data_IF_346312687005
#
_entry.id   IF_346312687005
#
_cell.length_a   1.000
_cell.length_b   1.000
_cell.length_c   1.000
_cell.angle_alpha   90.00
_cell.angle_beta   90.00
_cell.angle_gamma   90.00
#
_symmetry.space_group_name_H-M   'P 1'
#
loop_
_entity.id
_entity.type
_entity.pdbx_description
1 polymer ?
#
# COMPACT_ATOMS: atom_id res chain seq x y z
N UNK A 1 1.36 25.38 -16.26
CA UNK A 1 2.65 25.40 -15.53
C UNK A 1 3.47 24.25 -15.21
N UNK A 2 4.68 24.59 -15.32
CA UNK A 2 5.85 23.40 -15.45
C UNK A 2 5.48 22.37 -14.02
N UNK A 3 4.84 20.96 -14.47
CA UNK A 3 5.49 19.85 -12.73
C UNK A 3 6.95 19.65 -13.20
N UNK A 4 7.71 20.81 -12.16
CA UNK A 4 8.89 20.31 -11.61
C UNK A 4 9.22 18.32 -11.14
N UNK A 5 9.48 17.55 -12.44
CA UNK A 5 8.85 16.18 -11.51
C UNK A 5 10.38 16.20 -10.99
N UNK A 6 10.26 15.97 -10.00
CA UNK A 6 11.52 15.22 -8.92
C UNK A 6 12.25 14.03 -9.26
N UNK A 7 13.39 14.48 -9.85
CA UNK A 7 14.49 13.17 -10.22
C UNK A 7 14.49 12.02 -8.57
N UNK A 8 14.06 11.27 -9.10
CA UNK A 8 14.43 10.15 -8.00
C UNK A 8 15.51 9.88 -7.77
N UNK A 9 15.81 9.54 -6.45
CA UNK A 9 17.29 9.88 -5.53
C UNK A 9 18.02 8.62 -6.41
N UNK A 10 18.92 9.00 -7.01
CA UNK A 10 20.57 7.85 -7.61
C UNK A 10 20.68 7.03 -6.32
N UNK A 11 20.30 5.67 -6.13
CA UNK A 11 20.72 4.95 -5.42
C UNK A 11 22.28 4.61 -5.37
N UNK A 12 23.10 4.49 -4.57
CA UNK A 12 24.71 4.33 -4.38
C UNK A 12 25.04 3.22 -5.07
N UNK A 13 23.94 1.69 -5.14
CA UNK A 13 24.40 1.21 -6.38
C UNK A 13 24.92 1.43 -7.75
N UNK A 14 23.91 2.51 -7.92
CA UNK A 14 23.89 2.77 -9.70
C UNK A 14 25.00 3.57 -9.67
N UNK A 15 25.44 4.22 -8.47
CA UNK A 15 26.64 5.33 -8.64
C UNK A 15 27.99 4.71 -9.03
N UNK A 16 28.02 3.28 -7.90
CA UNK A 16 28.67 2.65 -7.85
C UNK A 16 29.24 1.91 -9.59
N UNK A 17 28.18 1.46 -9.91
CA UNK A 17 28.39 0.79 -11.36
C UNK A 17 28.83 1.65 -12.25
N UNK A 18 28.37 2.99 -12.48
CA UNK A 18 28.50 4.15 -13.05
C UNK A 18 29.63 5.09 -12.82
N UNK A 19 30.64 4.68 -12.12
CA UNK A 19 32.15 5.00 -11.36
C UNK A 19 32.76 3.65 -12.09
N UNK A 20 32.31 2.73 -12.05
CA UNK A 20 33.18 1.23 -12.40
C UNK A 20 33.51 1.45 -13.92
N UNK A 21 32.20 1.86 -14.77
CA UNK A 21 32.08 1.74 -16.61
C UNK A 21 33.25 3.15 -16.47
N UNK A 22 32.57 4.02 -15.82
CA UNK A 22 33.62 5.77 -16.12
C UNK A 22 35.00 5.63 -15.93
N UNK A 23 35.35 5.03 -14.72
CA UNK A 23 37.40 5.51 -14.64
C UNK A 23 37.83 4.56 -15.52
N UNK A 24 37.72 3.01 -16.14
CA UNK A 24 38.66 2.27 -16.96
C UNK A 24 38.36 3.46 -18.28
N UNK A 25 36.76 3.47 -18.24
CA UNK A 25 37.11 4.45 -19.52
C UNK A 25 37.68 5.95 -19.90
N UNK A 26 37.99 6.63 -18.82
CA UNK A 26 38.63 7.24 -18.83
C UNK A 26 40.56 7.01 -18.58
N UNK A 27 40.70 5.94 -18.15
CA UNK A 27 41.97 5.75 -18.27
C UNK A 27 42.43 4.81 -19.25
N UNK A 28 41.54 5.02 -20.87
CA UNK A 28 41.95 4.51 -21.95
C UNK A 28 42.29 5.40 -22.65
N UNK A 29 42.47 6.75 -22.10
CA UNK A 29 42.39 8.05 -22.92
C UNK A 29 43.93 8.15 -23.12
N UNK A 30 44.31 8.33 -24.47
CA UNK A 30 43.82 8.83 -25.59
C UNK A 30 43.31 7.81 -26.89
N UNK A 31 42.34 7.77 -26.58
CA UNK A 31 41.18 6.42 -26.77
C UNK A 31 41.70 6.71 -28.80
N UNK A 32 43.14 5.80 -29.30
CA UNK A 32 43.06 5.65 -30.54
C UNK A 32 43.08 4.58 -31.13
N UNK A 33 43.44 3.54 -30.13
CA UNK A 33 42.41 2.20 -30.82
C UNK A 33 41.23 1.08 -31.08
N UNK A 34 40.99 0.87 -31.93
CA UNK A 34 39.34 0.00 -31.80
C UNK A 34 39.29 -0.49 -30.57
N UNK A 35 39.79 -1.24 -29.97
CA UNK A 35 39.56 -1.56 -28.60
C UNK A 35 39.42 -0.55 -27.65
N UNK A 36 39.92 0.84 -27.28
CA UNK A 36 39.68 1.91 -26.45
C UNK A 36 38.54 2.60 -26.76
N UNK A 37 38.17 2.66 -27.85
CA UNK A 37 36.80 3.44 -28.41
C UNK A 37 35.67 2.46 -28.30
N UNK A 38 35.86 0.51 -28.50
CA UNK A 38 34.47 -0.35 -27.93
C UNK A 38 34.68 0.23 -26.50
N UNK A 39 35.75 0.00 -25.23
CA UNK A 39 34.91 0.81 -23.80
C UNK A 39 34.75 2.00 -24.14
N UNK A 40 34.91 2.84 -24.50
CA UNK A 40 34.34 3.87 -24.30
C UNK A 40 32.67 4.36 -24.69
N UNK A 41 32.39 3.67 -25.71
CA UNK A 41 31.40 3.52 -26.33
C UNK A 41 30.46 2.21 -25.50
N UNK A 42 30.80 1.35 -24.91
CA UNK A 42 30.33 0.37 -23.73
C UNK A 42 30.12 1.39 -22.62
N UNK A 43 30.92 1.91 -22.05
CA UNK A 43 30.87 3.16 -20.95
C UNK A 43 29.50 4.14 -20.82
N UNK A 44 29.23 4.51 -22.33
CA UNK A 44 28.46 5.34 -22.23
C UNK A 44 27.13 4.71 -22.51
N UNK A 45 26.79 3.81 -23.05
CA UNK A 45 26.53 3.11 -23.17
C UNK A 45 25.45 2.53 -21.95
N UNK A 46 26.22 1.99 -21.11
CA UNK A 46 26.29 1.80 -19.77
C UNK A 46 25.71 2.56 -18.71
N UNK A 47 26.07 3.90 -19.11
CA UNK A 47 25.57 4.88 -18.55
C UNK A 47 23.98 5.71 -18.53
N UNK A 48 24.08 5.43 -19.71
CA UNK A 48 22.79 5.60 -20.94
C UNK A 48 21.53 4.67 -20.45
N UNK A 49 21.98 3.57 -19.77
CA UNK A 49 21.02 2.31 -20.12
C UNK A 49 20.73 2.60 -17.70
N UNK A 50 21.83 2.69 -17.30
CA UNK A 50 21.79 2.82 -16.14
C UNK A 50 20.61 4.48 -15.50
N UNK A 51 20.87 5.58 -16.43
CA UNK A 51 20.88 7.13 -16.06
C UNK A 51 19.06 7.14 -17.05
N UNK A 52 19.07 6.62 -18.02
CA UNK A 52 18.33 6.29 -18.98
C UNK A 52 16.75 6.68 -18.50
N UNK A 53 16.34 8.25 -18.15
CA UNK A 53 15.06 8.16 -17.82
C UNK A 53 13.60 8.04 -18.65
N UNK A 54 12.47 7.21 -19.10
CA UNK A 54 11.67 7.19 -19.30
C UNK A 54 10.41 7.16 -18.55
N UNK A 55 9.21 7.90 -18.60
CA UNK A 55 7.83 7.90 -18.55
C UNK A 55 7.69 8.37 -16.92
N UNK A 56 8.72 8.74 -16.35
CA UNK A 56 9.47 8.82 -14.91
C UNK A 56 9.61 7.57 -14.04
N UNK A 57 10.37 6.79 -14.60
CA UNK A 57 10.97 5.43 -14.45
C UNK A 57 12.85 5.55 -14.94
N UNK A 58 14.01 4.73 -13.79
CA UNK A 58 14.61 4.58 -14.79
C UNK A 58 14.26 3.42 -15.62
N UNK A 59 15.41 3.51 -17.05
CA UNK A 59 15.10 1.85 -17.91
C UNK A 59 15.54 0.71 -17.44
N UNK A 60 16.40 0.53 -16.43
CA UNK A 60 16.25 -0.75 -15.17
C UNK A 60 15.45 -1.38 -14.21
N UNK A 61 14.71 -0.29 -14.17
CA UNK A 61 13.53 -0.25 -13.14
C UNK A 61 12.08 -1.11 -14.40
N UNK A 62 11.79 -0.73 -15.50
CA UNK A 62 10.72 -0.91 -16.35
C UNK A 62 11.62 -2.14 -16.66
N UNK A 63 12.52 -2.43 -17.17
CA UNK A 63 13.07 -4.01 -17.28
C UNK A 63 12.44 -5.17 -16.44
N UNK A 64 13.27 -4.63 -15.23
CA UNK A 64 13.15 -5.12 -13.58
C UNK A 64 11.40 -5.81 -13.77
N UNK A 65 10.57 -4.68 -14.04
CA UNK A 65 8.95 -4.87 -13.69
C UNK A 65 8.81 -6.05 -14.43
N UNK A 66 9.10 -5.61 -15.64
CA UNK A 66 8.63 -6.75 -16.92
C UNK A 66 9.08 -8.08 -16.63
N UNK A 67 10.18 -8.40 -16.48
CA UNK A 67 10.83 -9.26 -16.07
C UNK A 67 10.22 -10.01 -14.95
N UNK A 68 10.04 -9.58 -13.95
CA UNK A 68 9.18 -9.43 -12.66
C UNK A 68 7.69 -10.20 -13.30
N UNK A 69 6.78 -9.26 -13.59
CA UNK A 69 5.48 -9.96 -14.27
C UNK A 69 5.41 -11.04 -15.29
N UNK A 70 6.56 -11.26 -15.65
CA UNK A 70 6.81 -12.63 -16.66
C UNK A 70 7.25 -13.99 -15.90
N UNK A 71 7.68 -13.64 -15.07
CA UNK A 71 8.62 -14.35 -13.38
C UNK A 71 7.09 -14.69 -12.47
N UNK A 72 6.46 -13.78 -12.18
CA UNK A 72 5.19 -13.82 -11.74
C UNK A 72 4.30 -14.53 -12.51
N UNK A 73 4.26 -14.46 -13.37
CA UNK A 73 3.40 -15.85 -14.32
C UNK A 73 3.71 -17.17 -14.04
N UNK A 74 5.21 -17.32 -14.01
CA UNK A 74 5.16 -18.68 -13.94
C UNK A 74 5.51 -19.23 -12.38
N UNK A 75 5.37 -18.74 -11.44
CA UNK A 75 5.80 -18.70 -10.34
C UNK A 75 4.54 -18.67 -8.92
N UNK A 76 3.74 -19.55 -8.52
CA UNK A 76 2.90 -19.69 -7.30
C UNK A 76 3.86 -20.07 -6.30
N UNK A 77 4.21 -18.73 -5.55
CA UNK A 77 5.08 -19.10 -4.18
C UNK A 77 4.17 -18.44 -3.09
N UNK A 78 3.76 -19.51 -2.32
CA UNK A 78 3.05 -19.21 -0.74
C UNK A 78 4.19 -17.87 -0.40
N UNK A 79 3.49 -16.95 0.30
CA UNK A 79 4.16 -16.14 0.75
C UNK A 79 5.02 -16.39 2.67
N UNK A 80 6.16 -16.31 2.51
CA UNK A 80 6.67 -17.27 3.75
C UNK A 80 7.06 -16.09 5.36
N UNK A 81 5.91 -15.10 4.83
CA UNK A 81 6.30 -13.75 5.98
C UNK A 81 5.32 -14.48 6.62
N UNK A 82 4.19 -14.74 6.73
CA UNK A 82 2.86 -15.17 7.37
C UNK A 82 3.27 -15.56 8.92
N UNK A 83 4.15 -15.83 8.89
CA UNK A 83 4.48 -16.21 10.18
C UNK A 83 5.12 -16.33 11.77
N UNK A 84 5.38 -14.80 11.13
CA UNK A 84 6.27 -14.08 11.89
C UNK A 84 4.94 -12.59 12.56
N UNK A 85 4.34 -12.50 11.36
CA UNK A 85 3.15 -11.44 11.78
C UNK A 85 1.87 -11.89 11.70
N UNK A 86 1.21 -11.04 12.49
CA UNK A 86 -0.36 -11.71 12.40
C UNK A 86 -1.42 -10.21 12.37
N UNK A 87 -2.25 -10.64 11.00
CA UNK A 87 -3.32 -9.32 10.89
C UNK A 87 -4.67 -9.88 11.32
N UNK A 88 -4.91 -8.96 11.89
CA UNK A 88 -6.60 -9.41 12.69
C UNK A 88 -7.41 -8.36 12.37
N UNK A 89 -8.62 -8.41 11.57
CA UNK A 89 -9.38 -7.13 10.70
C UNK A 89 -10.93 -6.95 11.88
N UNK A 90 -11.13 -6.01 12.08
CA UNK A 90 -12.28 -5.27 12.16
C UNK A 90 -13.25 -4.80 11.66
N UNK A 91 -14.47 -4.94 11.56
CA UNK A 91 -15.83 -4.26 10.41
C UNK A 91 -15.95 -3.26 11.09
N UNK A 92 -15.96 -2.07 10.85
CA UNK A 92 -16.58 -0.93 11.68
C UNK A 92 -18.02 -0.54 11.07
N UNK A 93 -19.21 -0.84 11.70
CA UNK A 93 -20.33 -0.16 11.08
C UNK A 93 -20.81 0.96 11.66
N UNK A 94 -22.08 1.30 10.90
CA UNK A 94 -22.10 2.98 11.18
C UNK A 94 -22.25 4.05 12.65
N UNK A 95 -21.74 4.91 12.93
CA UNK A 95 -21.97 5.08 14.06
C UNK A 95 -23.42 5.39 15.00
N UNK A 96 -23.55 4.94 16.15
CA UNK A 96 -24.80 5.21 16.80
C UNK A 96 -25.24 6.40 16.99
N UNK A 97 -24.59 7.37 17.17
CA UNK A 97 -24.52 8.49 17.12
C UNK A 97 -24.37 9.80 16.20
N UNK A 98 -23.92 10.85 16.48
CA UNK A 98 -24.03 11.88 15.92
C UNK A 98 -22.28 12.10 15.29
N UNK A 99 -21.57 10.89 15.38
CA UNK A 99 -20.30 10.79 15.45
C UNK A 99 -20.09 10.57 14.10
N UNK A 100 -19.87 11.24 13.16
CA UNK A 100 -20.02 11.83 11.69
C UNK A 100 -18.64 10.81 11.28
N UNK A 101 -17.20 11.10 11.82
CA UNK A 101 -15.28 10.72 11.56
C UNK A 101 -15.23 9.91 12.14
N UNK A 102 -14.81 8.57 12.17
CA UNK A 102 -13.72 7.57 12.57
C UNK A 102 -12.08 8.47 13.13
N UNK A 103 -12.30 8.03 14.20
CA UNK A 103 -11.13 8.84 15.30
C UNK A 103 -9.97 8.13 14.68
N UNK A 104 -9.14 8.32 13.79
CA UNK A 104 -7.86 8.36 13.68
C UNK A 104 -6.68 8.47 14.75
N UNK A 105 -6.80 9.92 15.54
CA UNK A 105 -6.12 9.71 16.54
C UNK A 105 -6.02 8.61 17.86
N UNK A 106 -7.44 8.25 17.94
CA UNK A 106 -7.47 6.93 18.78
C UNK A 106 -6.47 5.78 17.83
N UNK A 107 -7.31 5.76 16.61
CA UNK A 107 -6.28 4.72 16.14
C UNK A 107 -5.16 4.40 16.28
N UNK A 108 -4.24 5.72 16.14
CA UNK A 108 -2.94 5.83 15.81
C UNK A 108 -2.03 5.28 16.87
N UNK A 109 -3.25 6.15 18.15
CA UNK A 109 -2.60 5.44 19.89
C UNK A 109 -2.29 4.29 19.58
N UNK A 110 -3.07 3.35 19.01
CA UNK A 110 -3.06 1.65 19.37
C UNK A 110 -1.77 1.32 18.76
N UNK A 111 -1.14 2.05 17.94
CA UNK A 111 0.69 1.49 17.75
C UNK A 111 1.35 1.33 18.97
N UNK A 112 0.98 1.87 19.76
CA UNK A 112 1.76 1.24 20.88
C UNK A 112 0.91 1.82 22.16
N UNK A 113 -0.11 0.53 22.98
CA UNK A 113 -0.93 0.14 24.06
C UNK A 113 -0.87 -0.76 24.95
N UNK A 114 -1.40 -0.81 25.61
CA UNK A 114 -1.00 -2.42 26.78
C UNK A 114 0.00 -2.70 26.94
N UNK A 115 1.27 -2.45 26.77
CA UNK A 115 2.59 -2.98 26.63
C UNK A 115 2.47 -3.92 25.36
N UNK A 116 1.70 -3.42 23.86
CA UNK A 116 1.96 -3.94 23.10
C UNK A 116 1.61 -3.40 21.67
N UNK A 117 2.94 -3.49 20.73
CA UNK A 117 2.94 -2.32 19.62
C UNK A 117 2.99 -3.24 18.13
N UNK A 118 1.96 -2.55 17.96
CA UNK A 118 1.02 -2.67 16.06
C UNK A 118 2.39 -2.21 15.67
N UNK A 119 2.84 -3.97 14.26
CA UNK A 119 3.78 -2.60 13.03
C UNK A 119 2.89 -2.41 12.65
N UNK A 120 1.75 -2.30 12.16
CA UNK A 120 0.74 -0.94 11.74
C UNK A 120 -0.43 -1.20 12.13
N UNK A 121 -1.33 -0.36 11.24
CA UNK A 121 -2.95 0.04 11.54
C UNK A 121 -3.53 0.09 9.68
N UNK A 122 -4.54 -0.48 9.56
CA UNK A 122 -4.57 0.43 8.31
C UNK A 122 -6.21 -0.17 8.22
N UNK A 123 -6.62 1.00 7.74
CA UNK A 123 -8.45 1.55 7.50
C UNK A 123 -8.16 1.33 6.08
N UNK A 124 -9.43 0.24 5.62
CA UNK A 124 -9.92 0.40 4.42
C UNK A 124 -11.38 0.54 4.13
N UNK A 125 -11.50 1.33 3.31
CA UNK A 125 -12.79 1.32 2.10
C UNK A 125 -13.15 0.85 1.56
N UNK A 126 -14.83 0.28 1.04
CA UNK A 126 -14.83 -0.11 -0.09
C UNK A 126 -16.72 0.75 -0.61
N UNK A 127 -15.99 0.72 -1.42
CA UNK A 127 -17.54 1.95 -2.08
C UNK A 127 -17.86 1.13 -3.44
N UNK A 128 -18.86 0.96 -3.35
CA UNK A 128 -19.52 0.19 -5.05
C UNK A 128 -20.51 1.78 -5.49
N UNK A 129 -20.40 2.13 -6.76
CA UNK A 129 -21.20 2.82 -6.95
C UNK A 129 -22.43 2.82 -7.27
N UNK A 130 -22.46 1.35 -7.28
CA UNK A 130 -24.46 0.95 -7.76
C UNK A 130 -25.00 1.07 -6.53
N UNK A 131 -24.40 0.74 -5.14
CA UNK A 131 -24.94 1.17 -3.61
C UNK A 131 -24.15 1.77 -2.72
N UNK A 132 -24.02 2.77 -2.88
CA UNK A 132 -23.18 3.98 -2.14
C UNK A 132 -24.08 3.53 -0.41
N UNK A 133 -24.66 3.14 -0.41
CA UNK A 133 -25.73 3.04 1.05
C UNK A 133 -24.79 1.49 1.63
N UNK A 134 -23.81 0.75 0.87
CA UNK A 134 -23.41 -0.47 1.46
C UNK A 134 -21.88 -0.19 1.44
N UNK A 135 -21.57 1.12 1.37
CA UNK A 135 -19.72 1.28 2.07
C UNK A 135 -19.42 0.41 3.70
N UNK A 136 -18.15 -0.42 3.06
CA UNK A 136 -17.90 -1.27 4.47
C UNK A 136 -16.52 -0.42 4.07
N UNK A 137 -16.02 -0.39 5.89
CA UNK A 137 -14.78 -0.33 6.70
C UNK A 137 -14.45 -1.23 7.23
N UNK A 138 -13.02 -1.52 7.07
CA UNK A 138 -12.36 -2.31 8.10
C UNK A 138 -10.99 -1.38 8.84
N UNK A 139 -10.69 -2.15 9.98
CA UNK A 139 -9.46 -1.99 10.46
C UNK A 139 -8.98 -2.71 10.56
N UNK A 140 -7.70 -2.99 9.80
CA UNK A 140 -6.94 -4.24 10.44
C UNK A 140 -5.79 -3.79 10.95
N UNK A 141 -5.23 -4.47 11.88
CA UNK A 141 -4.09 -4.53 13.21
C UNK A 141 -3.44 -5.39 13.29
N UNK A 142 -2.06 -4.96 12.77
CA UNK A 142 -0.58 -6.30 12.18
C UNK A 142 0.03 -5.72 13.28
N UNK A 143 0.66 -7.45 13.99
CA UNK A 143 1.38 -7.07 15.14
C UNK A 143 2.66 -8.21 14.34
N UNK A 144 3.25 -7.59 15.00
CA UNK A 144 5.09 -8.10 14.67
C UNK A 144 5.40 -9.14 15.44
N UNK A 145 5.69 -10.33 15.69
CA UNK A 145 6.40 -10.89 16.90
C UNK A 145 7.73 -10.58 17.20
N UNK A 146 8.36 -10.09 16.16
CA UNK A 146 9.87 -9.41 16.57
C UNK A 146 10.09 -8.06 17.59
N UNK A 147 8.68 -7.29 17.22
CA UNK A 147 8.82 -6.00 17.94
C UNK A 147 7.87 -6.60 19.28
N UNK A 148 7.44 -7.65 19.61
CA UNK A 148 6.40 -7.94 20.83
C UNK A 148 6.84 -9.08 21.40
N UNK A 149 8.10 -9.68 21.28
CA UNK A 149 8.84 -10.76 21.63
C UNK A 149 9.02 -11.46 23.31
N UNK A 150 9.61 -9.90 23.63
CA UNK A 150 9.14 -9.86 24.67
C UNK A 150 8.17 -10.04 25.85
N UNK A 151 6.96 -9.56 25.17
CA UNK A 151 5.78 -9.42 25.92
C UNK A 151 4.86 -10.57 25.12
N UNK A 152 5.14 -11.47 24.13
CA UNK A 152 4.77 -12.74 23.64
C UNK A 152 5.28 -13.86 24.47
N UNK A 153 6.74 -13.70 25.00
CA UNK A 153 7.84 -14.84 25.70
C UNK A 153 6.78 -14.85 27.29
N UNK A 154 6.26 -13.84 27.65
CA UNK A 154 5.89 -13.66 29.39
C UNK A 154 4.43 -13.94 29.28
N UNK A 155 3.74 -14.18 28.27
CA UNK A 155 2.11 -14.83 28.11
C UNK A 155 2.90 -16.31 27.85
N UNK A 156 3.49 -16.94 27.18
CA UNK A 156 3.87 -18.04 26.44
C UNK A 156 4.84 -18.90 26.20
N UNK A 157 5.95 -19.62 26.55
CA UNK A 157 6.87 -20.05 25.45
C UNK A 157 6.33 -20.96 24.06
N UNK A 158 5.19 -20.75 23.84
CA UNK A 158 4.76 -21.61 22.43
C UNK A 158 4.75 -19.89 21.44
N UNK A 159 4.76 -18.69 22.21
CA UNK A 159 4.91 -17.34 21.61
C UNK A 159 3.10 -17.20 20.84
N UNK A 160 2.73 -16.86 21.39
CA UNK A 160 0.92 -16.87 21.32
C UNK A 160 0.60 -15.19 20.05
N UNK A 161 1.42 -14.96 19.44
CA UNK A 161 0.93 -14.41 18.28
C UNK A 161 -0.48 -13.79 17.91
N UNK A 162 -0.78 -15.03 17.53
CA UNK A 162 -2.35 -14.87 16.86
C UNK A 162 -3.43 -14.28 17.99
N UNK A 163 -3.58 -15.01 18.96
CA UNK A 163 -4.42 -14.82 20.19
C UNK A 163 -4.35 -13.30 20.75
N UNK A 164 -2.84 -13.27 20.81
CA UNK A 164 -2.51 -11.53 21.09
C UNK A 164 -2.93 -10.55 20.23
N UNK A 165 -2.86 -10.68 19.20
CA UNK A 165 -3.33 -10.18 17.87
C UNK A 165 -5.30 -9.89 18.03
N UNK A 166 -5.48 -10.92 18.52
CA UNK A 166 -6.99 -11.02 18.51
C UNK A 166 -7.57 -10.34 19.85
N UNK A 167 -6.56 -10.49 20.69
CA UNK A 167 -7.09 -9.84 22.00
C UNK A 167 -6.91 -8.01 21.94
N UNK A 168 -5.98 -7.99 21.28
CA UNK A 168 -5.46 -6.39 20.93
C UNK A 168 -6.51 -6.11 20.04
N UNK A 169 -7.43 -6.50 19.15
CA UNK A 169 -8.25 -6.21 18.44
C UNK A 169 -9.78 -6.01 18.66
N UNK A 170 -9.99 -6.78 20.08
CA UNK A 170 -11.60 -6.67 20.72
C UNK A 170 -11.21 -5.74 21.63
N UNK A 171 -10.08 -5.38 22.44
CA UNK A 171 -9.80 -3.98 23.23
C UNK A 171 -9.93 -3.11 22.46
N UNK A 172 -10.25 -3.05 21.10
CA UNK A 172 -10.04 -1.66 19.87
C UNK A 172 -11.14 -2.10 20.03
N UNK A 173 -11.96 -2.82 19.12
CA UNK A 173 -13.48 -3.03 19.10
C UNK A 173 -14.00 -2.80 20.70
N UNK A 174 -14.05 -3.04 21.43
CA UNK A 174 -14.49 -2.68 22.85
C UNK A 174 -14.66 -0.95 22.83
N UNK A 175 -13.56 -0.32 23.10
CA UNK A 175 -13.24 1.29 23.02
C UNK A 175 -14.18 1.82 22.10
N UNK A 176 -13.68 1.49 20.90
CA UNK A 176 -14.79 1.91 19.45
C UNK A 176 -16.37 1.73 20.09
N UNK A 177 -16.76 0.53 20.38
CA UNK A 177 -18.08 0.46 20.95
C UNK A 177 -18.46 1.82 21.93
N UNK A 178 -17.55 1.83 23.13
CA UNK A 178 -17.56 2.68 24.09
C UNK A 178 -17.69 3.98 23.74
N UNK A 179 -17.25 4.45 22.50
CA UNK A 179 -17.49 5.74 21.87
C UNK A 179 -18.53 6.13 20.72
N UNK A 180 -19.27 4.78 20.70
CA UNK A 180 -20.38 4.89 19.87
C UNK A 180 -20.50 4.39 18.45
N UNK A 181 -19.29 3.60 17.99
CA UNK A 181 -19.19 2.80 16.78
C UNK A 181 -19.79 1.31 17.40
N UNK A 182 -20.21 1.08 16.22
CA UNK A 182 -20.53 -0.38 15.74
C UNK A 182 -19.32 -0.87 15.32
N UNK A 183 -18.57 -1.80 16.12
CA UNK A 183 -17.36 -2.20 15.49
C UNK A 183 -17.35 -4.07 16.51
N UNK A 184 -16.92 -4.52 15.05
CA UNK A 184 -16.82 -6.19 15.43
C UNK A 184 -15.79 -6.86 14.86
N UNK A 185 -15.22 -8.27 15.19
CA UNK A 185 -13.96 -8.63 14.54
C UNK A 185 -14.42 -9.60 13.73
N UNK A 186 -13.69 -10.00 12.74
CA UNK A 186 -14.33 -10.77 11.25
C UNK A 186 -13.31 -11.88 11.14
N UNK A 187 -14.23 -12.61 10.82
CA UNK A 187 -13.37 -14.32 10.65
C UNK A 187 -12.74 -13.89 9.10
N UNK A 188 -11.75 -15.01 9.57
CA UNK A 188 -11.03 -15.03 7.87
C UNK A 188 -11.97 -15.32 6.95
N UNK A 189 -13.02 -16.00 6.63
CA UNK A 189 -13.55 -16.64 5.58
C UNK A 189 -14.15 -15.67 5.44
N UNK A 190 -14.58 -14.63 6.13
CA UNK A 190 -15.45 -13.48 5.50
C UNK A 190 -15.14 -12.31 5.55
N UNK A 191 -14.07 -12.11 4.87
CA UNK A 191 -13.20 -11.32 4.10
C UNK A 191 -13.41 -11.07 2.87
N UNK A 192 -13.34 -9.87 2.38
CA UNK A 192 -13.67 -9.67 0.71
C UNK A 192 -12.30 -9.98 0.48
N UNK A 193 -11.92 -10.33 -0.70
CA UNK A 193 -11.21 -10.87 -1.46
C UNK A 193 -10.66 -9.72 -2.57
N UNK A 194 -9.81 -9.02 -2.83
CA UNK A 194 -9.76 -8.36 -3.47
C UNK A 194 -9.46 -8.25 -5.01
N UNK A 195 -8.26 -9.71 -5.17
CA UNK A 195 -8.00 -10.01 -6.27
C UNK A 195 -8.49 -11.49 -6.15
N UNK A 196 -8.69 -11.79 -7.58
CA UNK A 196 -8.94 -13.34 -8.16
C UNK A 196 -7.58 -14.40 -8.24
N UNK A 197 -7.97 -15.30 -7.49
CA UNK A 197 -6.53 -15.99 -8.12
C UNK A 197 -6.29 -16.17 -9.83
N UNK A 198 -7.22 -16.26 -10.73
CA UNK A 198 -7.05 -16.59 -11.88
C UNK A 198 -6.89 -14.89 -12.57
N UNK A 199 -6.73 -13.93 -11.69
CA UNK A 199 -6.55 -12.48 -12.31
C UNK A 199 -5.18 -12.15 -12.95
N UNK A 200 -4.88 -11.76 -14.31
CA UNK A 200 -3.77 -11.76 -15.04
C UNK A 200 -3.38 -10.38 -14.86
N UNK A 201 -1.89 -9.88 -14.85
CA UNK A 201 -1.29 -8.99 -14.54
C UNK A 201 -1.08 -8.39 -15.76
N UNK A 202 -1.21 -6.62 -16.18
CA UNK A 202 -1.04 -6.12 -17.01
C UNK A 202 0.37 -5.19 -16.61
N UNK A 203 0.99 -4.72 -17.58
CA UNK A 203 1.41 -3.41 -16.96
C UNK A 203 0.65 -2.23 -16.22
N UNK A 204 -0.43 -2.04 -16.48
CA UNK A 204 -1.22 -0.54 -15.94
C UNK A 204 -2.41 -1.49 -14.73
N UNK A 205 -2.71 -2.83 -14.64
CA UNK A 205 -3.47 -3.32 -14.13
C UNK A 205 -3.79 -4.61 -14.17
N UNK A 206 -4.51 -5.16 -12.98
CA UNK A 206 -5.17 -6.37 -13.01
C UNK A 206 -5.86 -6.92 -14.17
N UNK A 207 -6.53 -7.91 -14.83
CA UNK A 207 -7.79 -8.26 -15.41
C UNK A 207 -8.24 -9.32 -14.52
N UNK A 208 -9.49 -8.99 -13.94
CA UNK A 208 -10.64 -9.91 -13.77
C UNK A 208 -11.36 -10.47 -14.49
N UNK A 209 -11.79 -11.66 -14.98
CA UNK A 209 -12.40 -12.03 -16.12
C UNK A 209 -12.03 -11.75 -17.04
N UNK A 210 -13.33 -11.16 -17.80
CA UNK A 210 -13.21 -10.96 -19.71
C UNK A 210 -12.93 -9.45 -19.33
N UNK A 211 -13.85 -8.34 -19.16
CA UNK A 211 -14.02 -6.82 -19.14
C UNK A 211 -13.25 -6.34 -17.65
N UNK A 212 -13.69 -7.13 -16.59
CA UNK A 212 -13.37 -6.25 -15.33
C UNK A 212 -11.53 -6.09 -15.35
N UNK A 213 -11.12 -4.96 -14.78
CA UNK A 213 -9.52 -4.08 -14.63
C UNK A 213 -9.59 -3.45 -13.58
N UNK A 214 -9.14 -3.94 -12.75
CA UNK A 214 -8.11 -3.54 -11.69
C UNK A 214 -7.37 -2.64 -11.42
N UNK A 215 -6.88 -1.69 -10.91
CA UNK A 215 -5.50 -0.74 -10.87
C UNK A 215 -5.15 -0.21 -9.72
N UNK A 216 -4.40 -0.68 -9.11
CA UNK A 216 -3.80 -0.02 -8.00
C UNK A 216 -2.66 1.08 -8.41
N UNK A 217 -3.30 2.49 -7.38
CA UNK A 217 -2.33 3.52 -7.37
C UNK A 217 -1.79 3.65 -5.88
N UNK A 218 -0.85 4.12 -5.41
CA UNK A 218 -0.52 4.88 -4.39
C UNK A 218 -1.10 5.99 -4.81
N UNK A 219 -1.45 7.12 -3.44
CA UNK A 219 -2.00 8.13 -3.00
C UNK A 219 -0.40 9.00 -2.85
N UNK A 220 -0.04 10.35 -3.40
CA UNK A 220 0.49 10.99 -2.50
C UNK A 220 0.21 11.75 -0.92
N UNK A 221 1.20 11.56 0.29
CA UNK A 221 0.62 12.00 1.37
C UNK A 221 1.58 13.06 1.70
N UNK A 222 0.50 13.74 1.48
CA UNK A 222 1.19 15.81 1.53
C UNK A 222 -0.16 16.59 2.48
N UNK A 223 -0.18 18.06 2.24
CA UNK A 223 -1.07 18.80 3.25
C UNK A 223 -2.49 18.50 2.25
N UNK A 224 -2.06 17.55 0.54
CA UNK A 224 -3.86 18.15 0.11
C UNK A 224 -4.58 16.57 -0.29
N UNK A 225 -3.58 15.56 0.73
CA UNK A 225 -4.05 14.31 1.18
C UNK A 225 -5.86 14.35 0.97
N UNK A 226 -6.25 15.15 2.38
CA UNK A 226 -7.39 15.67 1.95
C UNK A 226 -8.69 15.22 1.10
N UNK A 227 -8.67 15.95 0.00
CA UNK A 227 -9.09 16.68 -1.05
C UNK A 227 -8.79 15.64 -2.07
N UNK A 228 -7.79 14.95 -1.82
CA UNK A 228 -7.30 13.66 -2.87
C UNK A 228 -7.80 12.74 -2.68
N UNK A 229 -8.40 12.10 -1.61
CA UNK A 229 -9.29 11.41 -0.68
C UNK A 229 -10.57 11.56 -1.30
N UNK A 230 -11.10 13.03 -1.11
CA UNK A 230 -12.57 13.46 -1.68
C UNK A 230 -12.98 13.13 -3.22
N UNK A 231 -11.45 13.84 -4.09
CA UNK A 231 -11.76 13.39 -5.15
C UNK A 231 -11.80 11.70 -5.54
N UNK A 232 -11.38 10.91 -4.63
CA UNK A 232 -10.99 9.40 -5.09
C UNK A 232 -12.61 9.03 -4.92
N UNK A 233 -12.84 9.34 -4.01
CA UNK A 233 -14.52 9.17 -3.46
C UNK A 233 -15.65 9.36 -4.64
N UNK A 234 -15.10 10.55 -5.23
CA UNK A 234 -16.35 11.11 -6.40
C UNK A 234 -16.20 10.31 -7.85
N UNK A 235 -15.33 9.53 -7.64
CA UNK A 235 -14.22 9.17 -9.21
C UNK A 235 -15.23 7.58 -9.58
N UNK A 236 -15.57 7.94 -11.09
CA UNK A 236 -16.78 7.30 -11.25
C UNK A 236 -16.27 5.61 -11.65
N UNK A 237 -16.16 5.09 -10.60
CA UNK A 237 -15.36 3.79 -10.88
C UNK A 237 -16.70 2.49 -10.46
N UNK A 238 -16.85 1.19 -11.37
CA UNK A 238 -17.51 0.34 -10.17
C UNK A 238 -17.67 0.38 -8.71
N UNK A 239 -16.29 0.29 -8.20
CA UNK A 239 -16.00 -0.02 -7.22
C UNK A 239 -14.55 0.19 -6.97
N UNK A 240 -14.28 1.31 -5.96
CA UNK A 240 -13.20 1.82 -5.25
C UNK A 240 -12.84 1.08 -4.07
N UNK A 241 -11.88 0.70 -3.72
CA UNK A 241 -11.30 0.96 -2.14
C UNK A 241 -10.22 1.46 -2.16
N UNK A 242 -10.44 2.21 -1.07
CA UNK A 242 -9.14 3.03 -0.41
C UNK A 242 -8.53 2.74 1.05
N UNK A 243 -7.28 2.60 0.90
CA UNK A 243 -6.58 2.33 2.11
C UNK A 243 -5.80 3.47 2.75
N UNK A 244 -5.49 3.95 4.18
CA UNK A 244 -4.76 4.52 4.99
C UNK A 244 -4.44 3.18 5.99
N UNK A 245 -2.66 3.71 5.64
CA UNK A 245 -1.57 2.61 6.82
C UNK A 245 -1.25 3.72 7.52
N UNK A 246 -1.30 3.63 8.75
CA UNK A 246 -0.45 4.25 10.06
C UNK A 246 0.60 3.38 10.56
N UNK A 247 1.36 3.58 10.75
CA UNK A 247 2.71 2.89 11.25
C UNK A 247 4.09 3.58 11.98
N UNK A 248 5.01 2.94 12.34
CA UNK A 248 6.19 3.72 13.02
C UNK A 248 5.90 3.53 14.34
N UNK A 249 6.69 4.85 15.15
CA UNK A 249 6.45 4.83 16.58
C UNK A 249 5.28 5.86 17.12
N UNK A 250 4.73 5.88 18.10
CA UNK A 250 3.62 6.63 18.34
C UNK A 250 4.17 8.52 18.23
N UNK A 251 5.46 8.47 18.60
CA UNK A 251 5.54 10.00 18.56
C UNK A 251 5.57 10.59 17.59
N UNK A 252 6.11 9.94 16.06
CA UNK A 252 6.30 9.95 14.78
C UNK A 252 5.83 8.76 14.20
N UNK A 253 4.60 9.26 13.80
CA UNK A 253 3.59 8.34 13.28
C UNK A 253 4.44 8.42 11.70
N UNK A 254 4.25 7.28 10.80
CA UNK A 254 4.36 7.45 9.43
C UNK A 254 2.90 6.93 8.56
N UNK A 255 2.23 7.51 7.70
CA UNK A 255 1.88 7.46 7.02
C UNK A 255 1.88 7.10 5.52
N UNK A 256 0.87 6.43 4.74
CA UNK A 256 0.77 5.85 3.72
C UNK A 256 -0.39 6.04 3.30
N UNK A 257 -0.85 6.18 1.86
CA UNK A 257 -2.32 5.93 1.02
C UNK A 257 -1.50 5.30 -0.17
N UNK A 258 -3.17 4.12 0.20
CA UNK A 258 -3.10 3.59 -1.97
C UNK A 258 -4.59 3.64 -1.62
N UNK A 259 -4.89 3.31 -3.26
CA UNK A 259 -6.28 2.89 -3.74
C UNK A 259 -6.60 2.02 -4.86
N UNK A 260 -7.20 1.59 -5.06
CA UNK A 260 -7.74 0.31 -6.43
C UNK A 260 -9.18 0.90 -6.99
N UNK A 261 -8.98 1.11 -8.13
CA UNK A 261 -10.13 1.23 -9.01
C UNK A 261 -10.86 0.12 -9.75
N UNK A 262 -12.00 -0.68 -9.64
CA UNK A 262 -12.09 -1.45 -10.83
C UNK A 262 -12.84 -1.07 -12.04
N UNK A 263 -12.52 -0.76 -12.93
CA UNK A 263 -13.36 -0.49 -14.22
C UNK A 263 -14.13 -1.37 -14.86
N UNK A 264 -14.70 -1.06 -15.99
CA UNK A 264 -15.10 -2.11 -17.22
C UNK A 264 -13.60 -1.96 -18.45
N UNK A 265 -13.05 -1.07 -18.53
CA UNK A 265 -12.38 -0.58 -19.20
C UNK A 265 -10.79 -0.65 -18.82
N UNK A 266 -9.65 -0.93 -19.82
CA UNK A 266 -8.34 -1.03 -19.11
C UNK A 266 -7.66 0.41 -18.85
N UNK A 267 -7.36 0.24 -17.39
CA UNK A 267 -6.40 1.99 -16.72
C UNK A 267 -5.68 2.49 -17.97
N UNK A 268 -6.14 3.49 -18.41
CA UNK A 268 -5.22 4.81 -18.91
C UNK A 268 -3.40 4.81 -18.54
N UNK A 269 -2.69 5.81 -19.05
CA UNK A 269 -1.42 5.48 -18.81
C UNK A 269 -1.40 6.72 -17.59
N UNK A 270 -1.96 7.43 -17.69
CA UNK A 270 -1.71 8.39 -16.68
C UNK A 270 -2.93 7.87 -15.73
N UNK A 271 -2.23 8.90 -14.07
CA UNK A 271 -3.69 8.65 -12.72
C UNK A 271 -4.35 8.86 -13.25
N UNK A 272 -6.06 8.80 -12.92
CA UNK A 272 -7.08 9.32 -13.09
C UNK A 272 -7.55 10.44 -11.93
N UNK A 273 -6.66 10.72 -11.00
CA UNK A 273 -7.13 11.60 -10.08
C UNK A 273 -5.62 12.16 -9.48
N UNK A 274 -5.85 13.45 -9.48
CA UNK A 274 -4.33 14.41 -8.90
C UNK A 274 -4.10 13.94 -7.70
N UNK A 275 -2.29 13.64 -7.67
CA UNK A 275 -1.84 13.21 -6.37
C UNK A 275 -1.99 11.48 -6.42
N UNK A 276 -2.59 10.79 -7.15
CA UNK A 276 -2.26 9.48 -7.65
C UNK A 276 -0.94 9.12 -8.26
N UNK A 277 -0.44 8.44 -8.05
CA UNK A 277 0.49 7.73 -8.69
C UNK A 277 0.67 6.30 -9.06
N UNK A 278 0.15 5.96 -10.46
CA UNK A 278 0.15 4.85 -11.14
C UNK A 278 1.08 4.00 -10.93
N UNK A 279 1.05 2.32 -10.53
CA UNK A 279 1.86 1.34 -9.81
C UNK A 279 2.34 0.57 -11.23
N UNK A 280 2.44 1.24 -12.11
CA UNK A 280 2.88 0.64 -13.74
C UNK A 280 3.99 -0.27 -13.34
N UNK A 281 3.59 -1.56 -13.38
CA UNK A 281 4.66 -2.75 -13.72
C UNK A 281 4.94 -4.10 -12.30
N UNK A 282 3.63 -3.17 -11.40
CA UNK A 282 4.00 -3.73 -10.10
C UNK A 282 2.20 -3.94 -9.61
N UNK A 283 1.33 -3.94 -10.12
CA UNK A 283 -0.05 -4.06 -9.93
C UNK A 283 -0.31 -4.58 -9.08
N UNK A 284 0.20 -6.58 -9.32
CA UNK A 284 -0.43 -7.49 -8.35
C UNK A 284 0.19 -7.49 -7.14
N UNK A 285 1.56 -6.92 -6.87
CA UNK A 285 2.32 -6.72 -5.52
C UNK A 285 1.66 -6.06 -4.77
N UNK A 286 1.42 -4.72 -5.69
CA UNK A 286 0.40 -3.62 -5.10
C UNK A 286 -0.86 -3.60 -4.64
N UNK A 287 -1.69 -4.90 -5.39
CA UNK A 287 -3.14 -5.06 -4.69
C UNK A 287 -2.65 -6.04 -3.93
N UNK A 288 -1.71 -6.95 -3.66
CA UNK A 288 -1.45 -7.77 -2.59
C UNK A 288 -1.01 -7.25 -1.20
N UNK A 289 -0.83 -6.27 -1.28
CA UNK A 289 -0.61 -5.20 -0.51
C UNK A 289 -1.49 -4.60 0.09
N UNK A 290 -2.84 -4.60 -0.67
CA UNK A 290 -3.71 -3.38 -0.27
C UNK A 290 -5.24 -4.30 0.31
N UNK A 291 -4.83 -5.90 0.20
CA UNK A 291 -5.49 -7.01 0.55
C UNK A 291 -5.31 -6.39 2.16
N UNK A 292 -7.08 -7.19 2.50
CA UNK A 292 -7.10 -6.73 3.40
C UNK A 292 -6.88 -7.47 5.10
N UNK A 293 -5.61 -8.63 4.91
CA UNK A 293 -5.70 -9.37 5.83
C UNK A 293 -3.67 -8.96 5.28
N UNK A 294 -3.70 -8.62 4.47
CA UNK A 294 -1.78 -8.43 4.11
C UNK A 294 -0.78 -8.12 5.36
N UNK A 295 -0.17 -8.55 5.42
CA UNK A 295 0.75 -8.34 6.22
C UNK A 295 2.22 -7.45 5.60
N UNK A 296 1.85 -7.35 4.52
CA UNK A 296 2.53 -6.20 4.02
C UNK A 296 2.62 -4.80 3.97
N UNK A 297 3.60 -4.00 4.05
CA UNK A 297 3.33 -2.93 3.90
C UNK A 297 3.04 -1.98 2.92
N UNK A 298 2.21 -1.00 2.96
CA UNK A 298 1.95 0.03 1.36
C UNK A 298 3.37 0.63 1.33
N UNK A 299 3.39 1.39 -0.05
CA UNK A 299 4.32 1.82 -0.53
C UNK A 299 3.94 3.08 -0.26
N UNK A 300 5.69 3.81 0.75
CA UNK A 300 5.41 5.23 0.21
C UNK A 300 5.01 6.08 1.74
N UNK A 301 5.76 5.25 2.62
CA UNK A 301 5.21 5.46 4.19
C UNK A 301 6.22 6.81 3.85
N UNK A 302 5.79 7.77 4.57
CA UNK A 302 6.24 9.44 5.11
C UNK A 302 6.14 9.55 6.54
N UNK A 303 6.57 10.73 7.12
CA UNK A 303 6.44 10.71 8.45
C UNK A 303 5.19 11.64 8.29
N UNK A 304 4.15 11.36 9.62
CA UNK A 304 2.81 12.14 9.15
C UNK A 304 3.20 13.60 9.37
N UNK A 305 2.56 14.79 8.09
CA UNK A 305 2.54 15.70 8.78
C UNK A 305 1.79 16.43 9.97
N UNK A 306 2.18 17.20 10.91
CA UNK A 306 1.78 17.72 11.89
C UNK A 306 -0.23 17.70 11.69
N UNK A 307 -0.67 17.13 12.58
CA UNK A 307 -2.39 17.24 12.65
C UNK A 307 -2.99 16.60 11.56
N UNK A 308 -2.53 15.78 10.70
CA UNK A 308 -3.09 15.13 9.39
C UNK A 308 -4.05 14.33 9.88
N UNK A 309 -3.69 13.45 10.85
CA UNK A 309 -4.84 12.34 11.51
C UNK A 309 -6.11 12.78 11.96
N UNK A 310 -5.86 14.40 12.43
CA UNK A 310 -7.01 15.18 13.11
C UNK A 310 -7.62 15.83 12.23
N UNK A 311 -7.32 16.03 11.10
CA UNK A 311 -7.37 16.64 10.52
C UNK A 311 -8.22 15.87 9.15
N UNK A 312 -7.98 14.68 9.06
CA UNK A 312 -8.49 13.57 8.27
C UNK A 312 -9.85 13.01 8.24
N UNK A 313 -10.80 13.12 7.60
CA UNK A 313 -12.01 12.70 7.66
C UNK A 313 -12.23 11.45 6.46
N UNK A 314 -12.21 10.37 7.64
CA UNK A 314 -12.21 9.27 6.97
C UNK A 314 -13.98 9.27 6.91
N UNK A 315 -14.30 8.59 5.53
CA UNK A 315 -15.78 8.34 5.22
C UNK A 315 -15.81 7.17 5.98
N UNK A 316 -17.38 7.00 6.84
CA UNK A 316 -18.20 6.74 7.60
C UNK A 316 -19.21 5.33 6.71
N UNK A 317 -19.60 4.51 7.18
CA UNK A 317 -20.24 3.42 6.49
C UNK A 317 -22.20 4.23 6.66
N UNK A 318 -22.82 4.06 6.30
CA UNK A 318 -24.40 5.27 6.48
C UNK A 318 -25.26 3.91 7.23
N UNK A 319 -25.91 4.73 8.13
CA UNK A 319 -26.96 3.94 8.87
C UNK A 319 -27.60 2.97 8.32
N UNK A 320 -27.58 1.77 9.01
CA UNK A 320 -28.86 0.56 8.23
C UNK A 320 -27.76 -0.65 7.20
N UNK A 321 -27.12 -0.32 6.57
CA UNK A 321 -26.35 -0.86 5.83
C UNK A 321 -26.01 -2.75 6.44
N UNK A 322 -25.88 -2.67 7.42
CA UNK A 322 -26.00 -3.82 8.28
C UNK A 322 -26.58 -4.91 8.63
N UNK A 323 -28.19 -4.62 8.80
CA UNK A 323 -29.09 -5.26 8.60
C UNK A 323 -29.75 -6.75 7.72
N UNK A 324 -28.94 -6.53 6.24
CA UNK A 324 -29.18 -6.83 5.45
C UNK A 324 -28.03 -8.72 5.53
N UNK A 325 -28.20 -9.57 6.52
CA UNK A 325 -27.93 -10.35 6.21
C UNK A 325 -29.04 -11.53 5.36
N UNK A 326 -28.12 -12.15 4.29
CA UNK A 326 -28.81 -13.39 3.09
C UNK A 326 -28.40 -14.57 3.95
#
# INVERSE_FOLDING_TARGET
MSVLRSIPPVGSGRVALALLAVVPAVMAYPWRTAREQWVLGIAVAVVVALFGWWRGMHFTTILGRRLAIARRRSRFVADSGAATKATVLLRVGAPGDDADVLPLPLLAGYLDRYGVRADKIRITSRDNASEPARRETWIALTLSAVDNLAALRARSPRIPLHETAQVAARRLADHLREIGWEAATVGPDDVPRLLSPSARETWRGVQRGASDYIAAYRVRVDEALPGTLDAIRTHPARESCTALEIAGEPARPTVAAACAFLTETPPAGAAPVAGLIPQSGDQRPALAALDLLSTARLEGHTEAPVDLLALLRWPTPAAGAHRATV
#
